data_IF_419639746697
#
_entry.id   IF_419639746697
#
_cell.length_a   1.000
_cell.length_b   1.000
_cell.length_c   1.000
_cell.angle_alpha   90.00
_cell.angle_beta   90.00
_cell.angle_gamma   90.00
#
_symmetry.space_group_name_H-M   'P 1'
#
loop_
_entity.id
_entity.type
_entity.pdbx_description
1 polymer ?
#
# COMPACT_ATOMS: atom_id res chain seq x y z
N UNK A 1 11.54 10.08 15.65
CA UNK A 1 13.20 10.00 14.45
C UNK A 1 14.31 10.92 15.58
N UNK A 2 15.10 9.27 15.95
CA UNK A 2 16.31 9.48 16.87
C UNK A 2 17.78 9.80 16.00
N UNK A 3 17.37 10.08 14.96
CA UNK A 3 18.41 10.79 14.11
C UNK A 3 19.29 11.58 14.76
N UNK A 4 20.72 11.19 15.06
CA UNK A 4 21.75 12.65 15.69
C UNK A 4 21.99 13.33 14.27
N UNK A 5 21.83 13.45 12.79
CA UNK A 5 21.96 14.37 11.84
C UNK A 5 20.86 14.90 10.83
N UNK A 6 20.19 15.19 11.85
CA UNK A 6 18.66 15.41 11.42
C UNK A 6 18.58 16.40 10.30
N UNK A 7 19.59 17.63 10.04
CA UNK A 7 19.50 18.49 9.19
C UNK A 7 19.90 17.79 7.54
N UNK A 8 21.08 16.54 7.41
CA UNK A 8 21.78 16.08 6.55
C UNK A 8 20.21 15.24 6.21
N UNK A 9 19.67 14.26 7.51
CA UNK A 9 18.83 13.37 6.33
C UNK A 9 17.74 14.19 6.36
N UNK A 10 17.12 15.27 6.60
CA UNK A 10 16.13 16.51 6.08
C UNK A 10 16.57 16.59 4.54
N UNK A 11 17.51 16.81 4.14
CA UNK A 11 18.17 17.22 2.55
C UNK A 11 18.35 15.82 1.95
N UNK A 12 18.56 14.92 2.17
CA UNK A 12 18.26 13.33 1.99
C UNK A 12 16.99 13.48 1.52
N UNK A 13 16.09 13.11 2.58
CA UNK A 13 14.60 12.98 2.14
C UNK A 13 14.21 14.46 1.25
N UNK A 14 14.39 15.37 1.53
CA UNK A 14 13.93 16.64 0.22
C UNK A 14 14.79 15.72 -1.25
N UNK A 15 15.78 15.53 -1.52
CA UNK A 15 15.96 15.10 -2.53
C UNK A 15 15.45 13.82 -3.28
N UNK A 16 15.36 12.83 -2.48
CA UNK A 16 13.93 11.76 -2.83
C UNK A 16 12.47 12.37 -3.02
N UNK A 17 12.02 13.48 -2.73
CA UNK A 17 11.01 14.14 -2.80
C UNK A 17 10.72 14.90 -4.07
N UNK A 18 11.89 15.33 -5.18
CA UNK A 18 12.27 15.89 -5.84
C UNK A 18 11.73 15.09 -6.90
N UNK A 19 11.56 16.56 -7.94
CA UNK A 19 11.17 15.30 -9.44
C UNK A 19 11.84 15.04 -10.59
N UNK A 20 13.24 15.50 -9.56
CA UNK A 20 14.38 14.82 -10.86
C UNK A 20 14.93 13.38 -9.84
N UNK A 21 14.95 13.13 -8.58
CA UNK A 21 14.68 11.63 -8.50
C UNK A 21 13.77 10.70 -9.05
N UNK A 22 12.42 11.25 -8.41
CA UNK A 22 11.41 10.43 -9.25
C UNK A 22 11.84 9.87 -10.84
N UNK A 23 12.00 10.94 -11.48
CA UNK A 23 12.14 10.46 -12.71
C UNK A 23 13.33 9.26 -12.95
N UNK A 24 14.48 9.59 -12.21
CA UNK A 24 15.84 8.45 -12.17
C UNK A 24 15.32 7.00 -11.78
N UNK A 25 14.56 7.22 -10.85
CA UNK A 25 13.40 6.19 -9.79
C UNK A 25 12.80 5.72 -10.91
N UNK A 26 12.10 6.38 -11.93
CA UNK A 26 11.38 5.28 -12.79
C UNK A 26 12.10 4.54 -13.81
N UNK A 27 13.64 6.03 -14.74
CA UNK A 27 13.95 5.57 -15.47
C UNK A 27 14.94 4.15 -14.83
N UNK A 28 15.66 3.96 -13.68
CA UNK A 28 16.46 3.26 -13.51
C UNK A 28 16.50 2.36 -13.13
N UNK A 29 15.12 2.18 -12.25
CA UNK A 29 14.63 0.94 -11.39
C UNK A 29 13.27 0.35 -12.12
N UNK A 30 12.55 1.29 -13.15
CA UNK A 30 11.35 0.83 -13.35
C UNK A 30 9.78 0.56 -12.46
N UNK A 31 10.35 1.61 -11.39
CA UNK A 31 9.35 1.27 -10.44
C UNK A 31 7.91 2.54 -10.24
N UNK A 32 6.97 2.33 -10.25
CA UNK A 32 6.04 3.33 -9.90
C UNK A 32 6.99 4.79 -9.03
N UNK A 33 7.32 5.74 -9.35
CA UNK A 33 7.78 6.36 -8.32
C UNK A 33 5.94 7.18 -7.65
N UNK A 34 6.51 7.83 -6.47
CA UNK A 34 5.51 8.60 -5.54
C UNK A 34 4.48 10.12 -6.28
N UNK A 35 5.21 10.56 -6.90
CA UNK A 35 4.87 11.64 -7.90
C UNK A 35 4.80 11.04 -9.34
N UNK A 36 3.84 11.89 -9.85
CA UNK A 36 3.09 11.26 -11.60
C UNK A 36 3.58 12.38 -12.78
N UNK A 37 4.36 13.29 -12.27
CA UNK A 37 4.70 13.97 -13.54
C UNK A 37 5.99 13.81 -14.32
N UNK A 38 6.56 12.30 -14.03
CA UNK A 38 7.43 11.47 -14.75
C UNK A 38 6.94 11.12 -15.93
N UNK A 39 8.06 11.12 -16.76
CA UNK A 39 8.18 10.74 -18.01
C UNK A 39 8.12 9.32 -18.51
N UNK A 40 7.48 8.41 -18.43
CA UNK A 40 7.57 6.90 -18.48
C UNK A 40 7.81 6.47 -20.32
N UNK A 41 9.08 6.20 -20.19
CA UNK A 41 9.48 4.89 -21.42
C UNK A 41 8.91 3.94 -21.51
N UNK A 42 9.21 2.88 -20.40
CA UNK A 42 8.01 1.56 -20.10
C UNK A 42 7.26 1.02 -20.20
N UNK A 43 6.69 0.41 -21.02
CA UNK A 43 5.49 0.46 -21.62
C UNK A 43 4.39 -0.68 -20.47
N UNK A 44 5.59 -1.21 -19.48
CA UNK A 44 4.69 -1.60 -18.69
C UNK A 44 4.93 -0.55 -16.67
N UNK A 45 5.53 -0.03 -17.20
CA UNK A 45 5.58 0.79 -16.07
C UNK A 45 4.42 2.30 -16.18
N UNK A 46 3.76 2.40 -17.60
CA UNK A 46 2.73 3.10 -18.21
C UNK A 46 1.91 2.70 -17.84
N UNK A 47 1.65 1.60 -18.60
CA UNK A 47 0.21 1.01 -17.55
C UNK A 47 -0.25 1.00 -15.85
N UNK A 48 1.09 0.04 -15.15
CA UNK A 48 0.93 0.53 -13.77
C UNK A 48 0.93 1.85 -13.51
N UNK A 49 1.28 2.84 -14.02
CA UNK A 49 0.63 4.12 -13.19
C UNK A 49 -0.94 4.92 -13.48
N UNK A 50 -0.99 3.97 -15.36
CA UNK A 50 -2.39 4.13 -15.36
C UNK A 50 -3.36 3.58 -14.48
N UNK A 51 -3.06 2.04 -14.18
CA UNK A 51 -3.99 1.96 -13.12
C UNK A 51 -3.72 2.47 -12.08
N UNK A 52 -2.31 3.01 -11.75
CA UNK A 52 -2.50 3.75 -9.91
C UNK A 52 -3.69 4.90 -9.96
N UNK A 53 -4.15 5.61 -11.05
CA UNK A 53 -5.11 6.88 -10.85
C UNK A 53 -6.88 6.00 -10.38
N UNK A 54 -7.03 4.73 -10.05
CA UNK A 54 -8.52 4.37 -9.54
C UNK A 54 -7.83 3.50 -8.57
N UNK A 55 -6.58 3.69 -8.04
CA UNK A 55 -6.18 2.66 -6.97
C UNK A 55 -7.16 3.06 -5.86
N UNK A 56 -7.43 1.60 -4.64
CA UNK A 56 -7.95 1.73 -3.32
C UNK A 56 -6.59 1.72 -2.44
N UNK A 57 -6.83 2.47 -1.58
CA UNK A 57 -6.02 2.62 -0.39
C UNK A 57 -5.94 1.15 0.02
N UNK A 58 -4.90 0.76 0.16
CA UNK A 58 -4.75 -0.74 0.86
C UNK A 58 -4.98 -0.92 2.56
N UNK A 59 -6.28 -1.21 2.49
CA UNK A 59 -6.78 -1.15 4.17
C UNK A 59 -6.17 -1.79 4.61
N UNK A 60 -5.59 -3.20 4.27
CA UNK A 60 -5.28 -3.92 5.75
C UNK A 60 -4.06 -3.99 5.82
N UNK A 61 -3.43 -3.44 4.65
CA UNK A 61 -1.74 -2.86 5.10
C UNK A 61 -1.69 -1.50 6.21
N UNK A 62 -2.57 -0.40 5.50
CA UNK A 62 -2.45 0.64 6.48
C UNK A 62 -3.17 1.19 7.50
N UNK A 63 -4.57 0.74 7.32
CA UNK A 63 -5.86 1.05 8.23
C UNK A 63 -5.71 -0.61 9.28
N UNK A 64 -5.44 -1.35 8.63
CA UNK A 64 -6.07 -2.53 9.62
C UNK A 64 -4.64 -3.77 10.35
N UNK A 65 -3.36 -3.16 10.05
CA UNK A 65 -2.41 -4.34 10.69
C UNK A 65 -1.68 -3.67 12.01
N UNK A 66 -2.70 -2.99 12.77
CA UNK A 66 -2.19 -2.52 14.11
C UNK A 66 -2.32 -3.26 15.01
N UNK A 67 -3.49 -3.92 15.07
CA UNK A 67 -3.72 -4.87 16.36
C UNK A 67 -3.81 -6.14 15.90
N UNK A 68 -3.47 -7.05 16.89
CA UNK A 68 -4.26 -8.45 16.75
C UNK A 68 -6.07 -9.18 17.09
N UNK A 69 -6.76 -10.22 16.03
CA UNK A 69 -6.18 -10.47 15.07
C UNK A 69 -6.34 -9.16 13.79
N UNK A 70 -5.00 -9.02 12.88
CA UNK A 70 -5.51 -8.31 11.85
C UNK A 70 -5.97 -8.51 10.75
N UNK A 71 -6.34 -7.59 9.96
CA UNK A 71 -7.25 -7.92 8.58
C UNK A 71 -6.60 -8.99 7.59
N UNK A 72 -5.23 -8.65 7.36
CA UNK A 72 -4.58 -10.06 6.55
C UNK A 72 -4.22 -11.07 7.28
N UNK A 73 -4.18 -11.21 8.63
CA UNK A 73 -4.16 -12.91 8.97
C UNK A 73 -5.41 -13.29 9.03
N UNK A 74 -6.79 -12.62 8.69
CA UNK A 74 -7.85 -13.00 8.79
C UNK A 74 -8.00 -13.63 7.25
N UNK A 75 -7.80 -12.75 6.16
CA UNK A 75 -7.74 -12.83 4.83
C UNK A 75 -7.06 -13.90 4.12
N UNK A 76 -5.42 -13.77 4.92
CA UNK A 76 -4.39 -15.07 4.55
C UNK A 76 -4.82 -16.43 4.91
N UNK A 77 -5.68 -16.60 6.31
CA UNK A 77 -6.23 -17.81 6.65
C UNK A 77 -7.27 -18.62 5.82
N UNK A 78 -8.24 -17.82 5.30
CA UNK A 78 -9.34 -17.94 4.73
C UNK A 78 -9.65 -17.74 3.27
N UNK A 79 -8.88 -17.15 2.74
CA UNK A 79 -8.12 -16.71 0.66
C UNK A 79 -8.61 -18.35 -0.11
N UNK A 80 -7.80 -19.21 0.60
CA UNK A 80 -8.08 -20.21 -0.71
C UNK A 80 -9.19 -20.84 -0.29
N UNK A 81 -9.80 -21.16 0.96
CA UNK A 81 -11.33 -21.88 0.86
C UNK A 81 -12.29 -20.87 0.25
N UNK A 82 -11.84 -19.78 0.22
CA UNK A 82 -12.82 -18.61 -0.65
C UNK A 82 -12.84 -18.95 -2.13
N UNK A 83 -11.57 -18.94 -2.69
CA UNK A 83 -11.31 -19.16 -3.95
C UNK A 83 -11.19 -20.56 -4.54
N UNK A 84 -11.59 -21.48 -3.32
CA UNK A 84 -11.85 -22.67 -3.94
C UNK A 84 -13.48 -23.14 -3.33
N UNK A 85 -14.18 -22.29 -3.19
CA UNK A 85 -15.41 -22.29 -3.00
C UNK A 85 -16.38 -22.94 -1.51
N UNK A 86 -15.06 -23.28 -0.66
CA UNK A 86 -15.40 -24.10 0.33
C UNK A 86 -16.28 -22.72 1.56
N UNK A 87 -16.00 -21.57 1.56
CA UNK A 87 -16.48 -20.15 1.91
C UNK A 87 -17.05 -19.68 1.10
N UNK A 88 -18.32 -18.88 1.22
CA UNK A 88 -18.91 -17.89 0.12
C UNK A 88 -17.49 -16.32 0.49
N UNK A 89 -17.92 -15.71 -0.52
CA UNK A 89 -17.09 -14.00 -0.50
C UNK A 89 -17.56 -13.18 0.90
N UNK A 90 -19.26 -13.13 1.03
CA UNK A 90 -19.68 -12.74 2.28
C UNK A 90 -19.21 -13.48 3.31
N UNK A 91 -18.87 -14.42 3.53
CA UNK A 91 -18.44 -15.45 4.98
C UNK A 91 -17.41 -14.32 5.21
N UNK A 92 -16.33 -14.39 4.18
CA UNK A 92 -14.67 -14.19 4.35
C UNK A 92 -14.89 -12.59 4.54
N UNK A 93 -15.32 -11.48 4.15
CA UNK A 93 -15.67 -10.27 4.50
C UNK A 93 -16.11 -10.01 5.45
N UNK A 94 -17.21 -10.91 6.03
CA UNK A 94 -17.38 -10.42 7.54
C UNK A 94 -17.04 -10.93 8.86
N UNK A 95 -15.72 -11.69 8.67
CA UNK A 95 -15.00 -12.80 9.40
C UNK A 95 -13.55 -11.06 9.60
N UNK A 96 -13.08 -10.92 8.09
CA UNK A 96 -12.09 -9.45 8.70
C UNK A 96 -12.84 -8.63 8.92
N UNK A 97 -14.61 -8.00 8.75
CA UNK A 97 -15.10 -7.13 9.68
C UNK A 97 -15.02 -7.34 10.84
N UNK A 98 -15.60 -8.32 11.58
CA UNK A 98 -15.56 -8.80 13.33
C UNK A 98 -14.10 -8.85 14.14
N UNK A 99 -12.74 -9.08 13.26
CA UNK A 99 -11.80 -9.09 13.37
C UNK A 99 -11.49 -8.25 13.91
N UNK A 100 -11.79 -6.87 12.80
CA UNK A 100 -11.30 -5.54 12.58
C UNK A 100 -12.17 -4.94 13.97
N UNK A 101 -13.47 -5.24 13.48
CA UNK A 101 -14.04 -4.38 14.71
C UNK A 101 -13.88 -4.49 16.68
N UNK A 102 -13.15 -5.36 16.45
CA UNK A 102 -12.49 -5.77 18.14
C UNK A 102 -11.67 -4.62 18.65
N UNK A 103 -10.90 -4.31 17.50
CA UNK A 103 -9.70 -3.01 17.96
C UNK A 103 -9.93 -1.63 17.48
N UNK A 104 -10.16 -1.41 16.12
CA UNK A 104 -10.57 -0.51 15.19
C UNK A 104 -11.81 0.28 15.68
N UNK A 105 -11.51 1.57 15.99
CA UNK A 105 -12.92 2.43 16.41
C UNK A 105 -13.13 3.52 14.99
N UNK A 106 -14.03 3.68 14.08
CA UNK A 106 -14.35 4.66 13.04
C UNK A 106 -13.73 5.77 13.79
N UNK A 107 -13.07 6.94 13.12
CA UNK A 107 -13.28 8.31 13.36
C UNK A 107 -14.63 8.57 12.75
N UNK A 108 -15.61 9.47 13.49
CA UNK A 108 -16.43 10.22 12.84
C UNK A 108 -15.98 11.73 12.35
#
# INVERSE_FOLDING_TARGET
>A
SESQNKEAATKVLGFMASAEFAQLFADELGWPPARTDVTVKDPVLAQMMEMSKNSTPYLTLVGFRWQSPTASSVLQSEIIDMVEGNIAPEKLAADIQAAVATWFKPKQ
#
